data_IF_683507897147
#
_entry.id   IF_683507897147
#
_cell.length_a   1.000
_cell.length_b   1.000
_cell.length_c   1.000
_cell.angle_alpha   90.00
_cell.angle_beta   90.00
_cell.angle_gamma   90.00
#
_symmetry.space_group_name_H-M   'P 1'
#
loop_
_entity.id
_entity.type
_entity.pdbx_description
1 polymer ?
#
# COMPACT_ATOMS: atom_id res chain seq x y z
N UNK A 1 -6.78 6.11 -15.62
CA UNK A 1 -5.60 7.48 -16.63
C UNK A 1 -4.23 7.02 -17.00
N UNK A 2 -4.15 7.62 -18.21
CA UNK A 2 -2.56 7.23 -18.33
C UNK A 2 -2.29 8.28 -18.74
N UNK A 3 -0.95 8.39 -18.47
CA UNK A 3 0.10 9.54 -18.55
C UNK A 3 1.54 8.90 -18.84
N UNK A 4 1.92 9.34 -19.90
CA UNK A 4 3.42 8.78 -20.23
C UNK A 4 3.08 7.96 -20.72
N UNK A 5 4.39 6.75 -19.87
CA UNK A 5 4.20 5.68 -19.63
C UNK A 5 3.36 4.65 -18.43
N UNK A 6 2.83 5.96 -17.70
CA UNK A 6 2.07 5.21 -16.40
C UNK A 6 0.50 4.93 -16.93
N UNK A 7 -0.04 3.62 -16.24
CA UNK A 7 -1.50 3.83 -16.28
C UNK A 7 -1.83 3.32 -14.73
N UNK A 8 -2.95 4.70 -14.37
CA UNK A 8 -3.49 4.72 -12.63
C UNK A 8 -4.76 3.88 -13.42
N UNK A 9 -4.95 2.75 -12.27
CA UNK A 9 -6.56 2.33 -12.61
C UNK A 9 -7.16 2.49 -10.82
N UNK A 10 -7.61 3.17 -10.46
CA UNK A 10 -8.56 3.19 -9.01
C UNK A 10 -9.83 3.47 -8.88
N UNK A 11 -10.17 2.48 -7.88
CA UNK A 11 -11.52 2.70 -7.51
C UNK A 11 -12.09 1.37 -8.11
N UNK A 12 -11.32 0.36 -8.49
CA UNK A 12 -11.87 -1.31 -9.63
C UNK A 12 -13.27 -1.93 -8.76
N UNK A 13 -14.60 -1.48 -9.00
CA UNK A 13 -15.11 -2.37 -8.19
C UNK A 13 -16.03 -3.76 -8.96
N UNK A 14 -16.11 -4.70 -8.82
CA UNK A 14 -17.33 -5.74 -9.72
C UNK A 14 -18.99 -4.68 -9.78
N UNK A 15 -19.20 -3.46 -9.62
CA UNK A 15 -20.34 -2.43 -9.87
C UNK A 15 -20.75 -2.44 -11.21
N UNK A 16 -21.83 -1.75 -11.56
CA UNK A 16 -22.42 -1.59 -12.98
C UNK A 16 -21.92 0.35 -12.96
N UNK A 17 -22.43 0.79 -13.49
CA UNK A 17 -22.48 2.19 -14.05
C UNK A 17 -23.26 3.37 -12.45
N UNK A 18 -24.16 2.57 -11.86
CA UNK A 18 -24.74 2.71 -10.91
C UNK A 18 -24.72 2.48 -9.70
N UNK A 19 -23.15 1.60 -9.81
CA UNK A 19 -22.75 1.66 -8.12
C UNK A 19 -23.31 -0.08 -7.66
N UNK A 20 -23.97 -0.62 -7.97
CA UNK A 20 -24.51 -1.72 -8.03
C UNK A 20 -23.52 -2.91 -8.35
N UNK A 21 -23.81 -3.90 -7.39
CA UNK A 21 -22.71 -4.98 -7.60
C UNK A 21 -23.48 -5.71 -9.09
N UNK A 22 -22.49 -6.24 -9.89
CA UNK A 22 -23.51 -6.78 -10.85
C UNK A 22 -23.77 -8.47 -10.58
N UNK A 23 -24.81 -8.58 -11.54
CA UNK A 23 -25.23 -10.37 -10.81
C UNK A 23 -24.48 -11.35 -10.56
N UNK A 24 -23.19 -11.46 -11.55
CA UNK A 24 -22.49 -12.46 -11.82
C UNK A 24 -21.06 -12.42 -10.83
N UNK A 25 -21.46 -11.20 -9.90
CA UNK A 25 -20.04 -10.81 -8.96
C UNK A 25 -21.43 -11.21 -7.64
N UNK A 26 -22.75 -11.51 -7.51
CA UNK A 26 -23.10 -12.04 -6.10
C UNK A 26 -23.22 -13.50 -6.53
N UNK A 27 -23.07 -14.29 -4.57
CA UNK A 27 -23.79 -15.24 -4.54
C UNK A 27 -25.31 -15.87 -5.29
N UNK A 28 -25.33 -17.03 -6.01
CA UNK A 28 -26.55 -17.65 -6.19
C UNK A 28 -27.33 -17.92 -4.85
N UNK A 29 -28.49 -17.32 -4.55
CA UNK A 29 -29.39 -17.81 -3.58
C UNK A 29 -29.78 -19.45 -3.67
N UNK A 30 -30.10 -19.88 -2.60
CA UNK A 30 -29.93 -21.10 -1.66
C UNK A 30 -29.26 -22.08 -2.79
N UNK A 31 -27.78 -22.18 -2.98
CA UNK A 31 -26.67 -23.10 -3.49
C UNK A 31 -26.32 -22.89 -2.05
N UNK A 32 -25.82 -24.28 -1.53
CA UNK A 32 -25.50 -24.43 -0.08
C UNK A 32 -23.39 -24.30 -0.38
N UNK A 33 -23.46 -24.38 -1.69
CA UNK A 33 -21.75 -24.43 -2.11
C UNK A 33 -21.93 -23.67 -3.22
N UNK A 34 -21.41 -22.26 -3.04
CA UNK A 34 -21.05 -21.64 -4.11
C UNK A 34 -19.71 -20.78 -3.82
N UNK A 35 -19.06 -19.71 -4.49
CA UNK A 35 -17.83 -19.34 -4.31
C UNK A 35 -18.29 -17.66 -3.38
N UNK A 36 -17.48 -17.82 -2.88
CA UNK A 36 -17.25 -16.71 -1.26
C UNK A 36 -17.86 -15.26 -2.12
N UNK A 37 -18.82 -14.19 -2.08
CA UNK A 37 -18.60 -13.19 -2.64
C UNK A 37 -17.11 -12.74 -3.11
N UNK A 38 -16.21 -12.54 -2.38
CA UNK A 38 -14.57 -11.70 -2.72
C UNK A 38 -14.22 -12.61 -4.15
N UNK A 39 -14.38 -13.98 -4.34
CA UNK A 39 -14.15 -14.58 -5.79
C UNK A 39 -14.38 -14.49 -6.82
N UNK A 40 -16.12 -14.41 -6.48
CA UNK A 40 -17.15 -13.60 -7.76
C UNK A 40 -16.66 -11.99 -7.95
N UNK A 41 -16.44 -11.03 -6.94
CA UNK A 41 -16.27 -9.60 -7.47
C UNK A 41 -14.39 -9.42 -8.31
N UNK A 42 -14.03 -10.52 -7.46
CA UNK A 42 -12.46 -10.61 -7.67
C UNK A 42 -12.43 -10.85 -9.05
N UNK A 43 -13.01 -11.96 -9.69
CA UNK A 43 -13.33 -12.19 -11.10
C UNK A 43 -13.64 -11.15 -12.10
N UNK A 44 -14.54 -10.34 -11.72
CA UNK A 44 -14.87 -9.77 -12.45
C UNK A 44 -13.71 -8.17 -12.38
N UNK A 45 -13.79 -8.10 -11.35
CA UNK A 45 -12.46 -6.58 -11.17
C UNK A 45 -11.22 -7.39 -11.93
N UNK A 46 -10.82 -8.05 -11.89
CA UNK A 46 -9.30 -8.44 -12.51
C UNK A 46 -9.57 -8.57 -14.31
N UNK A 47 -10.42 -9.19 -14.33
CA UNK A 47 -10.96 -9.10 -15.83
C UNK A 47 -11.22 -7.94 -16.72
N UNK A 48 -11.89 -6.49 -15.82
CA UNK A 48 -12.01 -5.34 -16.29
C UNK A 48 -10.57 -4.43 -16.06
N UNK A 49 -10.03 -4.76 -14.91
CA UNK A 49 -8.38 -4.62 -15.35
C UNK A 49 -7.50 -5.10 -16.56
N UNK A 50 -7.86 -6.15 -16.60
CA UNK A 50 -7.05 -6.89 -18.01
C UNK A 50 -7.66 -6.14 -19.13
N UNK A 51 -8.98 -6.08 -19.30
CA UNK A 51 -9.64 -5.19 -20.19
C UNK A 51 -9.33 -3.95 -21.01
N UNK A 52 -9.02 -3.00 -19.59
CA UNK A 52 -8.68 -1.66 -19.50
C UNK A 52 -7.24 -1.76 -20.03
N UNK A 53 -6.34 -2.74 -19.30
CA UNK A 53 -5.36 -2.65 -19.85
C UNK A 53 -4.76 -3.35 -21.22
N UNK A 54 -5.85 -4.07 -21.70
CA UNK A 54 -5.58 -4.45 -23.09
C UNK A 54 -5.85 -3.04 -24.23
N UNK A 55 -6.89 -2.47 -24.04
CA UNK A 55 -7.42 -1.12 -24.87
C UNK A 55 -6.31 -0.16 -24.74
N UNK A 56 -5.38 0.03 -23.65
CA UNK A 56 -4.46 0.92 -23.62
C UNK A 56 -3.04 -0.02 -24.28
N UNK A 57 -3.33 -1.62 -24.93
CA UNK A 57 -1.80 -1.72 -25.84
C UNK A 57 -0.71 -2.10 -24.41
N UNK A 58 -1.77 -2.81 -23.36
CA UNK A 58 -0.35 -3.66 -21.88
C UNK A 58 -1.40 -4.53 -21.75
N UNK A 59 -0.96 -5.51 -20.69
CA UNK A 59 -1.89 -6.45 -20.53
C UNK A 59 -1.17 -6.05 -18.67
N UNK A 60 -1.73 -7.11 -17.58
CA UNK A 60 -1.59 -7.14 -16.47
C UNK A 60 -0.05 -7.78 -16.03
N UNK A 61 1.12 -8.26 -16.71
CA UNK A 61 2.74 -8.54 -16.84
C UNK A 61 3.10 -6.65 -16.15
N UNK A 62 2.34 -5.50 -17.25
CA UNK A 62 2.72 -4.73 -17.06
C UNK A 62 2.61 -4.17 -15.40
N UNK A 63 2.14 -4.34 -14.81
CA UNK A 63 1.47 -4.17 -13.30
C UNK A 63 3.19 -3.83 -12.34
N UNK A 64 3.30 -2.78 -11.82
CA UNK A 64 4.30 -2.44 -10.85
C UNK A 64 3.47 -2.13 -9.28
N UNK A 65 2.24 -1.77 -9.37
CA UNK A 65 1.76 -2.29 -7.68
C UNK A 65 0.63 -2.33 -7.65
N UNK A 66 -0.12 -3.37 -7.15
CA UNK A 66 -1.45 -3.33 -6.66
C UNK A 66 -2.06 -3.07 -5.13
N UNK A 67 -2.77 -2.16 -5.09
CA UNK A 67 -3.53 -1.93 -4.09
C UNK A 67 -5.26 -2.92 -3.59
N UNK A 68 -5.00 -3.59 -2.51
CA UNK A 68 -6.34 -3.94 -2.38
C UNK A 68 -7.17 -3.26 -1.04
N UNK A 69 -8.12 -3.07 -1.48
CA UNK A 69 -9.33 -2.80 -0.25
C UNK A 69 -10.05 -4.42 0.15
N UNK A 70 -10.28 -4.59 0.94
CA UNK A 70 -11.29 -5.51 1.87
C UNK A 70 -12.31 -5.11 2.52
N UNK A 71 -13.57 -5.75 2.85
CA UNK A 71 -14.03 -5.46 3.90
C UNK A 71 -13.94 -6.50 4.89
N UNK A 72 -13.06 -7.44 4.91
CA UNK A 72 -12.56 -8.43 5.73
C UNK A 72 -11.20 -9.07 5.42
N UNK A 73 -10.39 -9.06 6.62
CA UNK A 73 -9.13 -9.88 6.60
C UNK A 73 -9.87 -11.41 6.48
N UNK A 74 -10.73 -11.94 6.10
CA UNK A 74 -10.57 -13.31 5.97
C UNK A 74 -10.96 -13.52 4.34
N UNK A 75 -11.17 -12.13 3.70
CA UNK A 75 -11.23 -12.37 2.01
C UNK A 75 -10.01 -12.62 1.57
N UNK A 76 -8.64 -12.18 2.01
CA UNK A 76 -7.52 -12.38 1.88
C UNK A 76 -6.65 -13.45 0.72
N UNK A 77 -7.12 -14.49 1.82
CA UNK A 77 -6.98 -15.82 0.97
C UNK A 77 -7.54 -16.32 -0.37
N UNK A 78 -8.85 -16.80 -0.33
CA UNK A 78 -10.30 -16.40 -1.44
C UNK A 78 -9.63 -15.74 -2.30
N UNK A 79 -9.37 -14.45 -2.13
CA UNK A 79 -8.89 -13.35 -3.22
C UNK A 79 -7.70 -13.72 -3.99
N UNK A 80 -6.41 -14.37 -3.23
CA UNK A 80 -5.16 -14.97 -3.71
C UNK A 80 -5.56 -16.42 -4.54
N UNK A 81 -6.39 -16.66 -4.53
CA UNK A 81 -6.61 -18.00 -5.10
C UNK A 81 -7.10 -17.75 -6.39
N UNK A 82 -8.09 -16.48 -6.51
CA UNK A 82 -8.51 -16.29 -8.06
C UNK A 82 -7.21 -15.71 -8.27
N UNK A 83 -6.66 -14.71 -7.55
CA UNK A 83 -5.80 -14.21 -8.37
C UNK A 83 -4.34 -14.68 -8.76
N UNK A 84 -4.51 -16.23 -8.61
CA UNK A 84 -3.32 -17.25 -9.33
C UNK A 84 -3.89 -17.37 -10.93
N UNK A 85 -5.09 -17.16 -11.21
CA UNK A 85 -5.99 -17.24 -12.26
C UNK A 85 -6.01 -16.30 -13.55
N UNK A 86 -5.47 -14.81 -13.09
CA UNK A 86 -5.63 -13.81 -13.86
C UNK A 86 -3.81 -13.03 -13.91
N UNK A 87 -3.53 -13.03 -12.49
CA UNK A 87 -2.05 -12.23 -12.57
C UNK A 87 -0.99 -13.24 -13.16
N UNK A 88 0.04 -12.64 -13.71
CA UNK A 88 1.40 -13.51 -13.87
C UNK A 88 1.86 -14.04 -12.57
N UNK A 89 2.84 -15.03 -12.93
CA UNK A 89 3.64 -15.74 -12.03
C UNK A 89 4.46 -14.48 -11.28
N UNK A 90 5.07 -13.93 -12.10
CA UNK A 90 5.71 -12.68 -11.64
C UNK A 90 4.79 -11.33 -11.12
N UNK A 91 4.05 -11.94 -9.55
CA UNK A 91 2.81 -10.50 -9.75
C UNK A 91 3.60 -9.11 -8.95
N UNK A 92 3.33 -8.33 -9.36
CA UNK A 92 3.72 -7.09 -8.99
C UNK A 92 3.46 -7.40 -7.08
N UNK A 93 4.34 -6.18 -6.79
CA UNK A 93 4.23 -5.75 -5.43
C UNK A 93 2.61 -5.15 -5.30
N UNK A 94 2.75 -5.72 -3.64
CA UNK A 94 0.66 -5.14 -3.00
C UNK A 94 1.17 -4.77 -2.12
N UNK A 95 -0.01 -4.29 -1.49
CA UNK A 95 -0.82 -3.23 -0.28
C UNK A 95 -2.45 -4.56 -0.10
N UNK A 96 -2.08 -5.17 1.00
CA UNK A 96 -3.61 -5.75 1.04
C UNK A 96 -4.07 -5.16 2.38
N UNK A 97 -5.29 -4.23 2.92
CA UNK A 97 -6.11 -3.56 4.08
C UNK A 97 -7.44 -3.77 4.15
N UNK A 98 -7.67 -4.30 5.61
CA UNK A 98 -9.19 -4.46 5.78
C UNK A 98 -9.45 -3.09 5.66
N UNK A 99 -10.64 -2.43 5.45
CA UNK A 99 -11.23 -1.22 5.87
C UNK A 99 -12.64 -1.55 6.34
N UNK A 100 -13.60 -0.63 7.02
CA UNK A 100 -14.63 -0.76 7.51
C UNK A 100 -15.39 -0.88 6.46
N UNK A 101 -15.55 -0.28 5.36
CA UNK A 101 -16.83 -0.37 4.30
C UNK A 101 -16.11 0.24 2.85
N UNK A 102 -16.41 -0.44 2.45
CA UNK A 102 -16.09 0.35 0.64
C UNK A 102 -17.70 0.96 -0.11
N UNK A 103 -17.62 2.02 -0.90
CA UNK A 103 -18.80 3.02 -1.40
C UNK A 103 -20.01 2.30 -1.82
N UNK A 104 -19.73 1.41 -2.81
CA UNK A 104 -20.70 0.52 -2.86
C UNK A 104 -21.91 -0.42 -2.32
N UNK A 105 -22.39 -0.50 -2.09
CA UNK A 105 -23.82 -1.70 -0.57
C UNK A 105 -23.26 -2.64 -1.54
N UNK A 106 -22.82 -3.93 -0.83
CA UNK A 106 -22.24 -5.12 -0.68
C UNK A 106 -20.82 -5.66 -1.33
N UNK A 107 -20.24 -4.36 -1.83
CA UNK A 107 -18.77 -4.35 -2.45
C UNK A 107 -17.78 -4.52 -1.07
N UNK A 108 -17.22 -6.21 -1.44
CA UNK A 108 -16.33 -6.12 -0.40
C UNK A 108 -14.93 -6.46 -1.11
N UNK A 109 -14.62 -5.84 -2.29
CA UNK A 109 -13.66 -5.12 -2.53
C UNK A 109 -13.52 -4.54 -3.22
N UNK A 110 -11.97 -3.88 -3.45
CA UNK A 110 -11.60 -2.81 -4.45
C UNK A 110 -10.46 -2.90 -4.80
N UNK A 111 -9.92 -2.71 -6.18
CA UNK A 111 -8.37 -2.69 -6.29
C UNK A 111 -8.06 -1.39 -7.09
N UNK A 112 -6.81 -1.29 -6.80
CA UNK A 112 -6.00 -0.05 -7.32
C UNK A 112 -4.71 -0.81 -8.21
N UNK A 113 -4.80 -0.15 -9.35
CA UNK A 113 -3.69 -1.11 -10.18
C UNK A 113 -2.99 -0.11 -11.41
N UNK A 114 -2.13 -0.20 -10.73
CA UNK A 114 -0.55 0.75 -11.26
C UNK A 114 0.39 -0.18 -11.88
N UNK A 115 0.36 0.63 -13.98
CA UNK A 115 1.49 0.20 -14.71
C UNK A 115 1.85 1.06 -15.20
N UNK A 116 3.25 0.13 -15.95
CA UNK A 116 4.44 1.22 -16.54
C UNK A 116 4.31 0.11 -18.14
N UNK A 117 3.86 0.95 -19.25
CA UNK A 117 3.68 0.44 -20.31
C UNK A 117 5.31 1.20 -20.88
N UNK A 118 6.43 0.54 -20.38
CA UNK A 118 7.61 1.15 -20.55
C UNK A 118 7.58 0.68 -22.53
N UNK A 119 8.59 1.23 -23.10
CA UNK A 119 9.13 1.20 -24.48
C UNK A 119 9.44 0.11 -24.92
N UNK A 120 10.37 -0.09 -23.73
CA UNK A 120 11.69 -1.79 -23.28
C UNK A 120 10.86 -2.38 -22.61
N UNK A 121 10.33 -3.50 -22.72
CA UNK A 121 9.29 -4.25 -21.35
C UNK A 121 10.99 -4.71 -20.62
N UNK A 122 11.90 -4.81 -21.46
CA UNK A 122 12.88 -5.46 -20.38
C UNK A 122 13.57 -4.55 -19.15
N UNK A 123 12.88 -3.30 -19.32
CA UNK A 123 13.80 -2.65 -18.12
C UNK A 123 12.77 -2.47 -16.51
N UNK A 124 11.53 -3.72 -16.84
CA UNK A 124 11.13 -4.31 -15.52
C UNK A 124 11.63 -5.23 -15.20
N UNK A 125 11.84 -5.47 -13.87
CA UNK A 125 12.52 -6.53 -13.07
C UNK A 125 12.30 -6.76 -11.41
N UNK A 126 11.77 -7.81 -11.41
CA UNK A 126 11.48 -8.14 -9.96
C UNK A 126 12.68 -7.74 -8.83
N UNK A 127 12.68 -7.34 -7.82
CA UNK A 127 13.19 -7.15 -6.71
C UNK A 127 13.03 -8.40 -5.92
N UNK A 128 14.06 -8.88 -5.56
CA UNK A 128 14.04 -10.17 -4.76
C UNK A 128 15.47 -9.89 -3.67
N UNK A 129 15.00 -9.75 -2.53
CA UNK A 129 16.43 -9.97 -1.54
C UNK A 129 16.32 -11.22 -0.38
N UNK A 130 17.30 -11.66 0.09
CA UNK A 130 17.01 -12.61 1.16
C UNK A 130 17.00 -11.43 2.30
N UNK A 131 17.52 -10.57 2.58
CA UNK A 131 17.73 -9.46 3.92
C UNK A 131 16.87 -9.28 4.35
N UNK A 132 15.08 -9.47 3.94
CA UNK A 132 14.25 -8.81 3.92
C UNK A 132 13.08 -10.05 4.26
N UNK A 133 12.10 -10.33 4.82
CA UNK A 133 11.43 -11.59 4.87
C UNK A 133 10.55 -11.72 3.86
N UNK A 134 10.29 -12.73 3.25
CA UNK A 134 9.69 -13.01 2.15
C UNK A 134 8.29 -12.60 1.94
N UNK A 135 7.62 -11.46 0.87
CA UNK A 135 6.09 -10.95 1.17
C UNK A 135 5.37 -12.78 0.91
N UNK A 136 4.40 -12.17 1.54
CA UNK A 136 2.97 -13.62 1.33
C UNK A 136 2.82 -13.74 -0.11
N UNK A 137 1.80 -14.91 -0.44
CA UNK A 137 0.91 -15.06 -1.54
C UNK A 137 1.72 -15.02 -2.72
N UNK A 138 3.15 -14.94 -2.90
CA UNK A 138 3.78 -14.76 -4.01
C UNK A 138 4.35 -13.87 -4.96
N UNK A 139 3.63 -12.61 -3.88
CA UNK A 139 3.93 -11.21 -4.71
C UNK A 139 5.45 -10.70 -4.48
N UNK A 140 5.91 -10.23 -5.49
CA UNK A 140 7.27 -9.42 -5.19
C UNK A 140 7.62 -8.54 -4.23
N UNK A 141 8.77 -8.43 -3.73
CA UNK A 141 9.21 -7.57 -2.66
C UNK A 141 8.97 -5.62 -3.20
N UNK A 142 9.79 -6.25 -4.27
CA UNK A 142 9.28 -4.81 -5.25
C UNK A 142 9.69 -4.89 -6.77
N UNK A 143 9.37 -4.20 -7.59
CA UNK A 143 9.34 -4.07 -9.16
C UNK A 143 10.40 -2.89 -9.20
N UNK A 144 11.19 -2.89 -10.51
CA UNK A 144 11.98 -1.68 -10.81
C UNK A 144 11.60 -1.62 -12.21
N UNK A 145 11.34 -0.44 -12.83
CA UNK A 145 10.88 0.03 -14.27
C UNK A 145 11.44 1.21 -14.66
N UNK A 146 12.86 1.39 -15.35
CA UNK A 146 13.92 2.43 -15.59
C UNK A 146 14.19 3.07 -14.34
N UNK A 147 14.05 4.24 -14.02
CA UNK A 147 14.27 4.59 -12.52
C UNK A 147 13.54 4.51 -11.90
N UNK A 148 12.21 4.18 -11.93
CA UNK A 148 11.16 4.05 -10.71
C UNK A 148 11.31 2.46 -10.41
N UNK A 149 10.80 2.73 -8.72
CA UNK A 149 11.07 1.49 -8.08
C UNK A 149 9.34 1.83 -7.42
N UNK A 150 9.04 0.42 -7.12
CA UNK A 150 7.63 0.26 -6.44
C UNK A 150 8.09 -1.05 -5.23
N UNK A 151 7.40 -0.87 -4.34
CA UNK A 151 7.94 -2.13 -3.25
C UNK A 151 6.03 -2.21 -2.36
N UNK A 152 6.10 -3.22 -2.41
CA UNK A 152 5.25 -4.45 -1.43
C UNK A 152 5.30 -3.38 -0.10
N UNK A 153 3.87 -3.21 0.14
CA UNK A 153 3.25 -2.91 1.73
C UNK A 153 4.03 -3.91 2.91
N UNK A 154 4.78 -3.33 3.47
CA UNK A 154 5.59 -3.84 4.89
C UNK A 154 4.95 -3.72 5.90
N UNK A 155 4.34 -4.92 6.97
CA UNK A 155 4.28 -4.91 7.82
C UNK A 155 5.03 -5.13 8.78
N UNK A 156 5.14 -5.08 10.26
CA UNK A 156 6.38 -5.18 11.06
C UNK A 156 6.47 -7.06 11.35
N UNK A 157 5.75 -7.84 10.74
CA UNK A 157 5.73 -9.01 10.49
C UNK A 157 6.88 -9.80 9.98
N UNK A 158 7.28 -10.81 10.41
CA UNK A 158 8.38 -11.84 9.94
C UNK A 158 7.67 -13.34 10.20
N UNK A 159 7.11 -13.94 9.15
CA UNK A 159 6.48 -15.11 9.21
C UNK A 159 7.40 -16.34 9.13
N UNK A 160 9.01 -16.18 9.12
CA UNK A 160 10.33 -17.27 9.05
C UNK A 160 10.61 -16.94 10.47
N UNK A 161 10.01 -16.03 11.00
CA UNK A 161 10.79 -16.43 12.45
C UNK A 161 9.41 -16.27 13.65
N UNK A 162 8.44 -16.35 13.12
CA UNK A 162 7.34 -16.21 13.80
C UNK A 162 6.42 -17.50 14.34
N UNK A 163 6.06 -18.40 14.87
CA UNK A 163 5.53 -19.68 14.64
C UNK A 163 4.16 -20.03 14.00
N UNK A 164 3.40 -18.74 13.55
CA UNK A 164 2.36 -18.99 12.78
C UNK A 164 2.35 -17.84 12.17
N UNK A 165 1.95 -18.15 10.45
CA UNK A 165 1.46 -17.17 9.63
C UNK A 165 -0.03 -17.04 9.64
N UNK A 166 -0.42 -17.08 10.69
CA UNK A 166 -2.23 -17.22 10.28
C UNK A 166 -2.64 -16.77 11.85
N UNK A 167 -3.92 -16.16 11.49
CA UNK A 167 -4.44 -15.24 12.59
C UNK A 167 -5.30 -16.58 13.67
N UNK A 168 -5.36 -16.40 14.68
CA UNK A 168 -5.53 -16.96 15.79
C UNK A 168 -4.90 -17.88 16.12
N UNK A 169 -3.94 -18.37 15.84
CA UNK A 169 -2.70 -19.01 16.65
C UNK A 169 -1.92 -17.81 17.97
N UNK A 170 -1.96 -18.96 19.06
CA UNK A 170 -1.41 -18.24 20.17
C UNK A 170 0.07 -17.65 19.68
N UNK A 171 0.35 -15.68 19.75
CA UNK A 171 1.64 -15.47 19.60
C UNK A 171 1.23 -14.35 18.88
N UNK A 172 2.19 -13.13 19.06
CA UNK A 172 2.06 -12.01 17.88
C UNK A 172 2.86 -12.59 16.13
N UNK A 173 2.47 -11.88 15.21
CA UNK A 173 3.01 -12.04 14.13
C UNK A 173 4.18 -11.18 14.00
N UNK A 174 4.41 -10.17 15.17
CA UNK A 174 5.68 -8.85 14.92
C UNK A 174 6.84 -9.87 15.24
N UNK A 175 7.65 -9.71 14.27
CA UNK A 175 9.08 -9.78 13.99
C UNK A 175 9.54 -9.61 15.53
N UNK A 176 10.43 -10.45 16.44
CA UNK A 176 11.16 -9.90 17.64
C UNK A 176 12.24 -8.53 17.46
N UNK A 177 12.92 -7.76 16.49
CA UNK A 177 13.15 -6.95 16.37
C UNK A 177 12.93 -5.47 16.30
N UNK A 178 10.92 -5.78 16.02
CA UNK A 178 10.16 -4.50 15.99
C UNK A 178 9.24 -4.73 16.99
N UNK A 179 9.67 -5.53 17.94
CA UNK A 179 8.79 -5.57 19.70
C UNK A 179 9.63 -4.28 20.33
N UNK A 180 8.73 -3.50 21.18
CA UNK A 180 9.33 -3.00 22.44
C UNK A 180 10.12 -3.75 23.19
N UNK A 181 11.30 -3.40 23.44
CA UNK A 181 12.26 -3.78 24.47
C UNK A 181 11.81 -3.56 25.99
N UNK A 182 11.13 -4.79 26.58
CA UNK A 182 10.88 -4.22 27.93
C UNK A 182 11.55 -4.01 29.26
N UNK A 183 12.80 -3.98 28.54
CA UNK A 183 13.76 -2.61 29.46
C UNK A 183 14.19 -1.29 28.69
N UNK A 184 13.56 -1.02 27.89
CA UNK A 184 13.71 0.38 27.49
C UNK A 184 11.91 0.88 27.53
N UNK A 185 11.70 1.43 28.84
CA UNK A 185 10.52 1.50 29.45
C UNK A 185 9.71 2.94 28.20
N UNK A 186 10.64 3.64 27.92
CA UNK A 186 10.15 4.97 26.65
C UNK A 186 9.73 4.67 25.45
N UNK A 187 10.10 3.13 24.81
CA UNK A 187 9.80 3.05 23.51
C UNK A 187 8.33 2.77 23.70
N UNK A 188 7.51 2.77 22.48
CA UNK A 188 6.57 2.68 22.18
C UNK A 188 6.43 1.52 20.93
N UNK A 189 5.47 0.50 20.76
CA UNK A 189 5.03 -0.41 19.68
C UNK A 189 5.17 0.27 18.80
N UNK A 190 4.53 1.20 18.38
CA UNK A 190 4.59 2.21 16.83
C UNK A 190 5.99 2.29 16.42
N UNK A 191 6.86 3.18 17.59
CA UNK A 191 7.92 3.71 17.35
C UNK A 191 9.22 2.33 16.35
N UNK A 192 8.97 1.63 17.37
CA UNK A 192 9.56 -0.03 17.21
C UNK A 192 9.19 -0.63 16.11
N UNK A 193 8.14 -0.89 15.30
CA UNK A 193 7.42 -1.41 14.14
C UNK A 193 7.85 -0.31 13.07
N UNK A 194 7.69 1.10 12.98
CA UNK A 194 7.82 1.99 12.02
C UNK A 194 9.53 1.63 11.86
N UNK A 195 10.10 1.60 12.31
CA UNK A 195 11.78 1.76 12.24
C UNK A 195 12.22 0.59 11.85
N UNK A 196 11.80 -0.68 12.35
CA UNK A 196 12.07 -2.21 11.65
C UNK A 196 11.80 -1.89 10.53
N UNK A 197 9.89 -1.84 9.91
CA UNK A 197 9.95 -1.61 8.61
C UNK A 197 10.60 -0.87 7.81
N UNK A 198 11.31 0.19 8.31
CA UNK A 198 11.60 0.94 7.09
C UNK A 198 13.36 0.63 7.10
N UNK A 199 13.95 0.28 7.90
CA UNK A 199 15.12 -0.11 8.35
C UNK A 199 15.84 -1.54 7.69
N UNK A 200 14.52 -2.02 8.47
CA UNK A 200 15.04 -3.65 7.47
C UNK A 200 14.59 -4.76 6.69
N UNK A 201 13.25 -3.79 6.63
CA UNK A 201 12.21 -4.33 5.22
C UNK A 201 12.67 -3.57 4.46
N UNK A 202 12.03 -2.48 3.87
CA UNK A 202 11.88 -1.61 3.20
C UNK A 202 13.53 -0.81 2.76
N UNK A 203 14.30 -0.71 3.52
CA UNK A 203 15.59 -0.29 3.15
C UNK A 203 16.34 -1.23 2.36
N UNK A 204 16.39 -2.40 2.76
CA UNK A 204 16.73 -3.64 2.18
C UNK A 204 16.61 -4.39 1.02
N UNK A 205 15.11 -3.74 0.88
CA UNK A 205 14.06 -4.03 -0.90
C UNK A 205 15.09 -2.88 -2.03
N UNK A 206 15.15 -1.51 -1.16
CA UNK A 206 15.63 -0.27 -1.91
C UNK A 206 17.35 -0.73 -2.33
N UNK A 207 18.27 -1.38 -1.48
CA UNK A 207 19.28 -1.54 -1.32
C UNK A 207 20.05 -2.41 -2.59
N UNK A 208 18.63 -3.85 -2.67
CA UNK A 208 18.89 -4.22 -3.23
C UNK A 208 18.42 -4.07 -5.37
N UNK A 209 17.55 -2.71 -5.05
CA UNK A 209 16.82 -1.88 -6.20
C UNK A 209 18.01 -1.21 -6.95
N UNK A 210 18.94 -1.09 -5.82
CA UNK A 210 20.25 0.10 -6.21
C UNK A 210 19.44 1.51 -6.05
N UNK A 211 18.83 1.42 -4.82
CA UNK A 211 18.19 2.43 -4.43
C UNK A 211 18.57 2.94 -2.63
N UNK A 212 17.86 3.79 -1.72
CA UNK A 212 18.06 4.03 -0.54
C UNK A 212 16.37 4.82 -0.14
N UNK A 213 16.77 5.10 1.36
CA UNK A 213 15.41 5.66 1.94
C UNK A 213 15.38 6.72 1.69
N UNK A 214 16.50 7.86 1.39
CA UNK A 214 16.63 9.08 0.74
C UNK A 214 16.14 9.23 -0.79
N UNK A 215 15.97 8.25 -1.30
CA UNK A 215 15.24 8.23 -2.63
C UNK A 215 14.02 8.10 -2.73
N UNK A 216 13.28 7.69 -1.45
CA UNK A 216 12.04 7.60 -1.29
C UNK A 216 10.99 9.12 -1.62
N UNK A 217 10.20 9.02 -2.60
CA UNK A 217 9.08 10.08 -3.16
C UNK A 217 7.89 10.43 -2.30
N UNK A 218 7.55 8.88 -1.86
CA UNK A 218 5.85 8.60 -1.87
C UNK A 218 5.92 7.77 -0.78
N UNK A 219 5.62 7.97 0.26
CA UNK A 219 4.68 6.56 1.43
C UNK A 219 3.53 6.47 1.56
N UNK A 220 2.41 5.44 1.43
CA UNK A 220 1.59 5.28 1.90
C UNK A 220 1.00 4.59 3.17
N UNK A 221 1.26 4.95 3.97
CA UNK A 221 0.80 4.20 5.73
C UNK A 221 -0.21 4.10 5.96
N UNK A 222 -0.76 2.91 6.35
CA UNK A 222 -1.70 2.59 6.98
C UNK A 222 -1.45 2.54 8.59
N UNK A 223 -2.29 2.88 9.47
CA UNK A 223 -2.64 2.91 10.71
C UNK A 223 -3.95 2.09 11.52
N UNK A 224 -3.58 1.28 12.22
CA UNK A 224 -5.09 0.52 13.13
C UNK A 224 -5.17 1.04 14.02
N UNK A 225 -4.19 2.24 14.84
CA UNK A 225 -4.55 3.11 15.84
C UNK A 225 -3.90 4.70 15.86
N UNK A 226 -4.85 5.01 14.97
CA UNK A 226 -3.94 6.35 14.65
C UNK A 226 -4.19 7.39 15.70
N UNK A 227 -4.78 7.59 16.70
CA UNK A 227 -5.36 8.30 17.59
C UNK A 227 -3.80 8.03 18.69
N UNK A 228 -3.85 7.43 18.96
CA UNK A 228 -2.23 6.22 19.68
C UNK A 228 -1.24 6.26 18.66
N UNK A 229 -1.04 6.58 17.81
CA UNK A 229 0.56 6.35 17.03
C UNK A 229 1.07 7.13 16.14
N UNK A 230 -0.22 7.80 15.66
CA UNK A 230 0.65 9.05 15.05
C UNK A 230 1.86 9.88 15.35
N UNK A 231 1.47 10.07 17.00
CA UNK A 231 2.81 10.68 17.16
C UNK A 231 4.40 9.75 17.31
N UNK A 232 4.01 8.66 17.88
CA UNK A 232 5.30 7.84 17.88
C UNK A 232 5.52 7.63 16.29
N UNK A 233 4.94 7.55 15.12
CA UNK A 233 5.20 7.30 13.79
C UNK A 233 5.81 8.41 13.43
N UNK A 234 5.38 9.99 13.86
CA UNK A 234 6.21 11.26 13.46
C UNK A 234 7.08 11.76 14.14
N UNK A 235 7.39 10.56 15.07
CA UNK A 235 9.19 10.86 15.80
C UNK A 235 10.15 10.31 14.98
N UNK A 236 9.99 9.08 14.42
CA UNK A 236 10.68 7.89 13.89
C UNK A 236 10.63 8.80 12.76
N UNK A 237 9.60 9.38 11.79
CA UNK A 237 9.56 9.75 10.33
C UNK A 237 10.98 11.07 10.53
N UNK A 238 10.52 11.43 11.49
CA UNK A 238 11.20 12.80 11.42
C UNK A 238 12.89 12.51 11.38
N UNK A 239 12.92 11.24 12.35
CA UNK A 239 14.49 10.60 12.50
C UNK A 239 14.96 10.09 11.30
N UNK A 240 14.01 9.23 10.67
CA UNK A 240 14.34 9.01 9.17
C UNK A 240 15.13 9.80 7.91
N UNK A 241 13.92 10.56 8.32
CA UNK A 241 14.28 11.85 6.70
C UNK A 241 14.32 13.44 7.25
N UNK A 242 14.03 13.80 8.10
CA UNK A 242 14.44 15.18 8.15
C UNK A 242 13.91 16.27 7.43
N UNK A 243 14.43 16.82 6.30
CA UNK A 243 14.40 17.90 5.79
C UNK A 243 13.99 17.12 3.97
N UNK A 244 13.92 15.74 3.85
CA UNK A 244 13.90 14.63 3.12
C UNK A 244 13.09 14.27 2.98
N UNK A 245 12.24 14.61 3.95
CA UNK A 245 10.73 13.29 3.89
C UNK A 245 9.83 13.03 2.48
N UNK A 246 9.47 11.95 2.19
CA UNK A 246 8.21 12.19 0.79
C UNK A 246 7.24 12.45 0.94
N UNK A 247 6.76 12.55 -0.11
CA UNK A 247 5.06 12.63 -0.03
C UNK A 247 4.26 11.77 0.86
N UNK A 248 3.75 12.19 1.67
CA UNK A 248 3.34 10.97 2.88
C UNK A 248 1.59 10.70 3.18
N UNK A 249 1.42 9.81 2.33
CA UNK A 249 -0.53 9.31 2.66
C UNK A 249 -1.00 8.67 4.04
N UNK A 250 -1.08 9.30 4.71
CA UNK A 250 -1.57 8.54 6.66
C UNK A 250 -3.18 7.85 6.42
N UNK A 251 -3.63 6.37 6.15
CA UNK A 251 -4.76 6.24 6.10
C UNK A 251 -4.95 5.56 7.32
N UNK A 252 -6.36 5.38 8.08
CA UNK A 252 -6.92 5.01 9.07
C UNK A 252 -7.50 4.01 8.93
N UNK A 253 -7.14 2.08 9.03
CA UNK A 253 -8.13 1.18 8.97
C UNK A 253 -8.10 0.38 10.12
N UNK A 254 -8.78 -0.95 10.11
CA UNK A 254 -9.55 -1.40 11.34
C UNK A 254 -9.12 -2.90 11.74
N UNK A 255 -7.46 -2.84 11.31
CA UNK A 255 -6.52 -3.73 11.69
C UNK A 255 -5.35 -4.54 10.32
N UNK A 256 -5.22 -5.22 11.13
CA UNK A 256 -4.10 -6.33 9.64
C UNK A 256 -4.21 -7.82 10.01
N UNK A 257 -4.04 -8.46 8.69
CA UNK A 257 -4.19 -9.52 8.66
C UNK A 257 -2.98 -10.51 9.75
N UNK A 258 -1.98 -10.06 10.04
CA UNK A 258 -0.70 -9.86 10.87
C UNK A 258 -1.26 -9.61 12.36
N UNK A 259 -1.31 -10.44 13.30
CA UNK A 259 -1.67 -10.22 14.39
C UNK A 259 -0.52 -8.86 15.32
N UNK A 260 -0.89 -8.23 15.77
CA UNK A 260 -0.02 -7.47 16.65
C UNK A 260 0.89 -5.98 15.72
N UNK A 261 0.47 -6.06 14.27
CA UNK A 261 0.84 -5.27 13.63
C UNK A 261 0.10 -3.51 13.98
N UNK A 262 0.89 -2.52 13.86
CA UNK A 262 -0.25 -1.59 14.13
C UNK A 262 0.21 -0.44 13.01
N UNK A 263 1.31 -0.82 11.81
CA UNK A 263 1.50 0.23 10.97
C UNK A 263 2.00 -0.90 9.56
N UNK A 264 1.17 -0.57 8.43
CA UNK A 264 1.74 -1.15 7.17
C UNK A 264 2.46 0.15 6.23
N UNK A 265 3.66 -0.36 5.68
CA UNK A 265 3.97 1.04 4.59
C UNK A 265 4.42 0.21 3.27
N UNK A 266 3.98 0.83 2.68
CA UNK A 266 4.38 0.94 0.94
C UNK A 266 5.20 2.30 0.72
N UNK A 267 5.80 2.01 -0.72
CA UNK A 267 6.86 3.35 -0.57
C UNK A 267 7.16 3.35 -2.38
N UNK A 268 6.86 4.46 -3.02
CA UNK A 268 7.78 4.37 -4.24
C UNK A 268 8.99 5.37 -4.00
N UNK A 269 9.77 4.56 -4.84
CA UNK A 269 11.45 5.28 -4.79
C UNK A 269 11.51 5.43 -6.11
N UNK A 270 13.02 6.13 -5.73
CA UNK A 270 13.82 6.14 -7.60
C UNK A 270 15.10 5.53 -7.28
N UNK A 271 15.72 5.31 -8.35
CA UNK A 271 17.41 4.88 -8.46
C UNK A 271 17.91 6.33 -7.99
N UNK A 272 18.74 5.86 -7.41
CA UNK A 272 19.66 6.70 -6.89
C UNK A 272 20.41 7.63 -8.00
N UNK A 273 21.09 7.12 -8.89
CA UNK A 273 21.27 8.29 -10.50
C UNK A 273 20.18 8.90 -10.55
N UNK A 274 18.99 9.38 -10.33
CA UNK A 274 17.90 9.78 -10.96
C UNK A 274 17.57 10.81 -9.61
N UNK A 275 17.87 11.11 -8.61
CA UNK A 275 17.74 11.76 -7.45
C UNK A 275 17.43 13.35 -7.48
N UNK A 276 18.20 13.51 -8.59
CA UNK A 276 18.61 14.88 -9.24
C UNK A 276 17.03 15.48 -9.52
N UNK A 277 16.41 14.66 -10.05
CA UNK A 277 14.53 15.09 -10.45
C UNK A 277 13.88 15.13 -9.30
N UNK A 278 14.13 15.59 -8.04
CA UNK A 278 13.22 14.91 -7.04
C UNK A 278 13.31 16.67 -6.37
N UNK A 279 11.88 17.45 -6.37
CA UNK A 279 11.71 18.37 -5.36
C UNK A 279 10.83 18.25 -4.82
N UNK A 280 11.12 18.77 -3.32
CA UNK A 280 10.35 18.96 -2.43
C UNK A 280 8.91 20.09 -2.26
N UNK A 281 7.90 20.30 -2.12
CA UNK A 281 6.86 21.14 -2.41
C UNK A 281 6.61 21.51 -1.01
N UNK A 282 6.67 22.91 -0.32
CA UNK A 282 5.73 23.26 0.64
C UNK A 282 5.09 24.38 -0.13
N UNK A 283 3.83 24.62 0.39
CA UNK A 283 3.10 25.56 0.09
C UNK A 283 3.00 26.81 0.95
N UNK A 284 3.06 27.75 1.21
CA UNK A 284 2.87 28.74 2.32
C UNK A 284 1.79 29.29 2.49
N UNK A 285 0.57 29.40 1.82
CA UNK A 285 -0.71 29.73 1.78
C UNK A 285 -2.03 28.68 2.03
N UNK A 286 -1.31 27.54 2.58
CA UNK A 286 -2.34 26.61 3.09
C UNK A 286 -1.59 26.13 4.44
N UNK A 287 -2.46 25.27 5.06
CA UNK A 287 -2.38 24.89 6.37
C UNK A 287 -0.89 24.18 5.93
N UNK A 288 -0.07 23.92 7.13
CA UNK A 288 1.53 22.99 7.04
C UNK A 288 0.15 21.65 7.17
N UNK A 289 1.50 20.98 6.66
CA UNK A 289 1.17 19.26 6.58
C UNK A 289 0.97 19.06 8.71
N UNK A 290 0.00 17.91 8.46
CA UNK A 290 -0.11 17.27 9.76
C UNK A 290 0.75 16.77 10.08
N UNK A 291 2.33 16.37 9.66
CA UNK A 291 3.27 15.42 9.86
C UNK A 291 4.29 16.37 9.32
N UNK A 292 5.68 15.21 9.77
CA UNK A 292 7.24 15.98 9.08
C UNK A 292 7.04 15.37 7.47
N UNK A 293 6.46 16.04 7.09
CA UNK A 293 6.64 15.80 5.42
C UNK A 293 6.57 17.40 5.01
N UNK A 294 6.51 17.06 3.09
CA UNK A 294 5.79 17.83 2.34
C UNK A 294 4.55 17.98 2.35
N UNK A 295 3.78 19.18 1.66
CA UNK A 295 2.85 19.18 0.81
C UNK A 295 2.55 18.36 -0.66
N UNK A 296 3.71 18.35 -1.02
CA UNK A 296 4.05 17.57 -2.16
C UNK A 296 5.70 17.12 -2.59
N UNK A 297 5.82 16.01 -3.73
CA UNK A 297 7.41 15.73 -3.73
C UNK A 297 6.95 15.69 -5.68
N UNK A 298 7.05 16.53 -6.21
CA UNK A 298 7.20 16.14 -7.82
C UNK A 298 9.00 15.14 -7.84
N UNK A 299 8.54 14.33 -8.71
CA UNK A 299 10.08 13.21 -9.12
C UNK A 299 9.74 13.08 -10.88
N UNK A 300 10.54 13.56 -11.41
CA UNK A 300 10.67 13.72 -12.78
C UNK A 300 9.22 14.36 -13.21
N UNK A 301 8.48 13.79 -14.03
CA UNK A 301 7.61 13.80 -14.33
C UNK A 301 5.72 14.10 -13.39
N UNK A 302 5.75 13.22 -12.26
CA UNK A 302 4.84 13.13 -11.36
C UNK A 302 4.77 13.92 -10.43
N UNK A 303 3.98 14.29 -10.23
CA UNK A 303 3.57 15.32 -8.60
C UNK A 303 3.05 14.33 -7.65
N UNK A 304 3.25 13.91 -6.30
CA UNK A 304 2.93 13.05 -5.11
C UNK A 304 2.39 13.78 -4.26
N UNK A 305 0.72 13.80 -4.03
CA UNK A 305 0.88 14.92 -3.01
C UNK A 305 0.52 14.48 -1.57
N UNK A 306 1.13 14.63 -0.45
CA UNK A 306 0.76 14.52 1.08
C UNK A 306 -0.65 14.29 0.86
N UNK A 307 -1.17 13.73 2.22
CA UNK A 307 -2.32 14.01 3.10
C UNK A 307 -2.83 15.15 3.63
N UNK A 308 -3.70 15.98 2.59
CA UNK A 308 -4.90 17.19 2.81
C UNK A 308 -5.67 16.86 3.88
N UNK A 309 -5.78 17.30 4.96
CA UNK A 309 -7.18 17.38 5.91
C UNK A 309 -8.03 18.84 5.71
N UNK A 310 -8.80 19.13 6.27
CA UNK A 310 -9.84 20.25 6.00
C UNK A 310 -9.32 21.33 7.15
N UNK A 311 -8.21 21.19 7.40
CA UNK A 311 -7.74 21.81 8.93
C UNK A 311 -7.08 23.08 8.24
N UNK A 312 -6.96 24.10 9.45
CA UNK A 312 -6.15 24.97 9.53
C UNK A 312 -5.26 25.14 10.63
N UNK A 313 -4.46 26.27 11.20
CA UNK A 313 -3.37 26.16 12.86
C UNK A 313 -4.40 26.28 13.33
N UNK A 314 -5.63 26.95 13.84
CA UNK A 314 -7.23 26.17 14.69
C UNK A 314 -7.62 24.85 14.62
N UNK A 315 -7.60 23.87 13.97
CA UNK A 315 -8.30 22.83 13.94
C UNK A 315 -8.76 22.62 12.36
N UNK A 316 -9.64 21.62 12.66
CA UNK A 316 -11.26 21.76 10.97
C UNK A 316 -11.71 23.15 11.08
N UNK A 317 -11.68 23.37 10.02
CA UNK A 317 -12.37 24.56 9.45
C UNK A 317 -13.58 24.83 9.43
N UNK A 318 -14.81 25.65 9.77
CA UNK A 318 -16.16 25.86 10.23
C UNK A 318 -16.75 25.37 9.10
N UNK A 319 -16.30 25.18 7.93
CA UNK A 319 -17.14 24.52 7.06
C UNK A 319 -16.88 23.33 6.31
N UNK A 320 -16.06 22.42 7.13
CA UNK A 320 -15.91 21.17 6.91
C UNK A 320 -16.19 20.70 8.25
N UNK A 321 -17.19 21.08 8.96
CA UNK A 321 -17.71 20.26 10.67
C UNK A 321 -19.24 20.29 9.95
N UNK A 322 -19.06 18.92 10.30
CA UNK A 322 -20.53 18.11 9.95
C UNK A 322 -21.29 19.12 10.91
N UNK A 323 -22.66 19.55 10.07
CA UNK A 323 -24.02 19.88 10.20
C UNK A 323 -24.75 19.33 11.61
N UNK A 324 -24.86 19.68 12.52
CA UNK A 324 -25.64 19.18 13.91
C UNK A 324 -27.25 19.78 13.05
#
# INVERSE_FOLDING_TARGET
VRFDEFCFLSGVRATDARDVIMPEAQPTDGLPFHSSPVELQARVVLSRIAGVMESLGGSLENGVYVEQFFTSKEYFEPYRTVGKEYLPSDRPPSTAVPCHALSAEGAVLEVDFTAVLAADPSTRRRISTTESPTVLGGYAQGVRVGDWIFLAGATPADHTKTSSPFPGALGTAVAPDARVDPNLWYGSAIESQVEYIMTSKQGAVLEAAGSSLEDIVKADVYLSHPHEDLRGFHNVWRNLFGDRAPATTIVPIDGFGSEGSRVEIGVVALAKDARSSVERITVPSIAPPVGPYPHAVKAGNLLFVSTLIAADGDGLVDSARPGY
#
